data_IF_504751221132
#
_entry.id   IF_504751221132
#
_cell.length_a   1.000
_cell.length_b   1.000
_cell.length_c   1.000
_cell.angle_alpha   90.00
_cell.angle_beta   90.00
_cell.angle_gamma   90.00
#
_symmetry.space_group_name_H-M   'P 1'
#
loop_
_entity.id
_entity.type
_entity.pdbx_description
1 polymer ?
#
# COMPACT_ATOMS: atom_id res chain seq x y z
N UNK A 1 -34.11 29.19 -17.81
CA UNK A 1 -33.24 27.94 -17.85
C UNK A 1 -33.99 26.63 -17.43
N UNK A 2 -34.54 25.89 -18.25
CA UNK A 2 -35.78 25.04 -18.17
C UNK A 2 -35.94 24.33 -16.68
N UNK A 3 -36.74 23.64 -16.16
CA UNK A 3 -37.29 23.40 -15.06
C UNK A 3 -36.47 21.77 -14.80
N UNK A 4 -36.19 21.00 -15.77
CA UNK A 4 -34.91 19.82 -16.49
C UNK A 4 -33.55 20.17 -15.83
N UNK A 5 -32.79 21.37 -16.50
CA UNK A 5 -31.74 21.86 -16.17
C UNK A 5 -31.53 22.21 -14.37
N UNK A 6 -32.60 22.63 -14.22
CA UNK A 6 -32.36 22.94 -12.26
C UNK A 6 -32.45 21.63 -12.06
N UNK A 7 -33.16 20.64 -12.19
CA UNK A 7 -33.43 19.22 -11.59
C UNK A 7 -31.95 18.51 -11.72
N UNK A 8 -31.38 18.48 -13.13
CA UNK A 8 -30.22 17.87 -13.17
C UNK A 8 -29.12 18.65 -12.46
N UNK A 9 -28.84 20.24 -12.16
CA UNK A 9 -28.27 20.90 -11.51
C UNK A 9 -28.08 20.20 -10.07
N UNK A 10 -29.60 19.83 -9.68
CA UNK A 10 -29.35 20.02 -8.27
C UNK A 10 -28.81 18.32 -7.79
N UNK A 11 -29.54 17.28 -8.67
CA UNK A 11 -28.35 15.62 -8.98
C UNK A 11 -27.53 15.66 -8.93
N UNK A 12 -26.70 16.60 -9.60
CA UNK A 12 -24.73 16.98 -9.91
C UNK A 12 -24.57 17.09 -8.52
N UNK A 13 -24.96 18.48 -8.10
CA UNK A 13 -24.55 19.14 -6.84
C UNK A 13 -24.71 17.90 -5.51
N UNK A 14 -25.84 17.51 -5.37
CA UNK A 14 -26.17 16.16 -4.35
C UNK A 14 -24.69 15.50 -4.28
N UNK A 15 -24.55 14.83 -5.28
CA UNK A 15 -23.41 14.17 -5.69
C UNK A 15 -22.56 14.40 -5.59
N UNK A 16 -22.25 15.71 -5.30
CA UNK A 16 -20.56 15.93 -5.57
C UNK A 16 -20.69 16.20 -3.72
N UNK A 17 -21.98 16.50 -3.15
CA UNK A 17 -21.80 17.07 -1.11
C UNK A 17 -21.86 15.71 -0.91
N UNK A 18 -22.38 14.56 -1.43
CA UNK A 18 -22.09 13.20 -0.41
C UNK A 18 -20.88 12.77 -0.79
N UNK A 19 -19.85 12.93 -2.42
CA UNK A 19 -18.84 12.20 -2.79
C UNK A 19 -17.97 12.93 -1.66
N UNK A 20 -17.87 14.47 -1.63
CA UNK A 20 -16.88 15.09 -0.19
C UNK A 20 -17.02 14.45 0.80
N UNK A 21 -18.17 14.22 1.08
CA UNK A 21 -18.86 14.07 2.75
C UNK A 21 -18.26 12.62 3.07
N UNK A 22 -18.36 11.94 1.88
CA UNK A 22 -17.71 10.45 2.17
C UNK A 22 -16.01 10.10 1.88
N UNK A 23 -15.46 11.12 1.12
CA UNK A 23 -14.22 11.89 1.23
C UNK A 23 -13.66 12.25 2.81
N UNK A 24 -14.39 12.99 3.21
CA UNK A 24 -13.99 13.64 4.36
C UNK A 24 -14.36 12.56 6.01
N UNK A 25 -15.42 11.55 5.87
CA UNK A 25 -15.56 10.87 6.60
C UNK A 25 -14.28 9.45 7.01
N UNK A 26 -14.33 9.22 5.56
CA UNK A 26 -12.88 8.01 5.35
C UNK A 26 -11.38 8.46 5.60
N UNK A 27 -11.24 9.91 5.48
CA UNK A 27 -10.16 10.76 5.68
C UNK A 27 -10.30 10.75 7.18
N UNK A 28 -11.27 11.18 7.76
CA UNK A 28 -11.40 10.75 9.16
C UNK A 28 -11.59 9.52 10.03
N UNK A 29 -12.07 8.58 9.34
CA UNK A 29 -11.94 6.83 10.02
C UNK A 29 -10.46 6.63 9.50
N UNK A 30 -9.97 6.51 8.63
CA UNK A 30 -8.58 6.19 8.19
C UNK A 30 -7.16 6.75 8.42
N UNK A 31 -7.54 7.26 10.27
CA UNK A 31 -6.56 8.12 10.39
C UNK A 31 -5.84 7.09 11.83
N UNK A 32 -5.48 5.88 11.99
CA UNK A 32 -5.01 5.11 13.00
C UNK A 32 -3.38 5.70 12.22
N UNK A 33 -3.08 6.13 13.61
CA UNK A 33 -1.47 6.42 13.86
C UNK A 33 -0.82 5.44 13.17
N UNK A 34 0.46 5.41 12.25
CA UNK A 34 1.39 4.62 11.89
C UNK A 34 2.31 4.07 13.23
N UNK A 35 2.71 4.85 13.76
CA UNK A 35 3.36 4.49 15.22
C UNK A 35 2.14 3.12 16.61
N UNK A 36 1.34 2.88 15.91
CA UNK A 36 0.46 2.05 16.40
C UNK A 36 0.20 0.97 15.73
N UNK A 37 0.04 1.10 14.53
CA UNK A 37 0.47 -0.29 13.62
C UNK A 37 1.71 -0.97 12.74
N UNK A 38 2.71 -0.20 13.23
CA UNK A 38 4.00 0.15 12.52
C UNK A 38 4.79 -1.22 12.40
N UNK A 39 4.91 -1.84 13.66
CA UNK A 39 5.11 -3.08 14.01
C UNK A 39 4.48 -4.26 13.51
N UNK A 40 3.08 -4.21 13.13
CA UNK A 40 2.60 -5.00 12.65
C UNK A 40 2.62 -4.94 10.88
N UNK A 41 2.84 -3.81 10.31
CA UNK A 41 3.04 -3.38 9.15
C UNK A 41 4.67 -3.99 8.68
N UNK A 42 5.40 -3.43 9.49
CA UNK A 42 6.66 -4.16 9.21
C UNK A 42 6.78 -5.39 9.50
N UNK A 43 6.09 -6.72 10.14
CA UNK A 43 6.14 -7.95 10.77
C UNK A 43 5.35 -8.42 8.83
N UNK A 44 3.73 -8.00 8.44
CA UNK A 44 3.28 -8.24 7.13
C UNK A 44 4.78 -8.05 6.01
N UNK A 45 5.23 -7.08 5.77
CA UNK A 45 6.70 -7.05 4.92
C UNK A 45 7.20 -8.11 5.08
N UNK A 46 8.34 -7.66 6.43
CA UNK A 46 9.75 -8.69 6.06
C UNK A 46 9.68 -9.99 6.29
N UNK A 47 8.38 -10.46 6.12
CA UNK A 47 8.09 -11.93 6.52
C UNK A 47 8.20 -12.43 5.00
N UNK A 48 8.12 -11.67 3.37
CA UNK A 48 7.90 -11.71 2.00
C UNK A 48 9.03 -11.11 2.11
N UNK A 49 10.27 -10.36 2.60
CA UNK A 49 11.32 -9.48 2.10
C UNK A 49 12.85 -10.92 2.71
N UNK A 50 13.59 -11.31 2.18
CA UNK A 50 14.97 -11.73 2.54
C UNK A 50 15.82 -10.72 3.65
N UNK A 51 16.89 -11.06 4.44
CA UNK A 51 17.68 -10.59 5.32
C UNK A 51 18.85 -10.07 4.56
N UNK A 52 19.48 -9.36 4.16
CA UNK A 52 21.14 -9.20 3.74
C UNK A 52 21.89 -8.21 4.22
N UNK A 53 22.49 -8.76 5.49
CA UNK A 53 23.30 -8.10 6.24
C UNK A 53 24.64 -6.83 5.99
N UNK A 54 24.70 -7.56 4.39
CA UNK A 54 25.73 -6.56 3.84
C UNK A 54 25.15 -6.55 2.40
N UNK A 55 25.21 -5.32 1.83
CA UNK A 55 24.84 -4.87 0.49
C UNK A 55 24.76 -5.40 -0.67
N UNK A 56 23.90 -6.02 -1.36
CA UNK A 56 24.25 -6.98 -2.46
C UNK A 56 23.62 -5.94 -3.59
N UNK A 57 24.27 -6.04 -4.73
CA UNK A 57 23.52 -5.69 -6.14
C UNK A 57 22.62 -6.29 -6.30
N UNK A 58 21.49 -5.78 -6.90
CA UNK A 58 20.61 -5.96 -7.56
C UNK A 58 20.08 -5.36 -9.11
N UNK A 59 19.09 -5.20 -9.75
CA UNK A 59 18.98 -4.72 -11.15
C UNK A 59 18.77 -3.20 -10.78
N UNK A 60 18.36 -2.79 -9.84
CA UNK A 60 18.23 -1.38 -9.79
C UNK A 60 19.49 -0.29 -8.57
N UNK A 61 20.53 -1.42 -8.02
CA UNK A 61 21.46 -0.86 -7.42
C UNK A 61 22.01 -1.57 -6.44
N UNK A 62 22.59 -1.08 -5.60
CA UNK A 62 22.71 -1.89 -4.01
C UNK A 62 21.54 -1.83 -2.75
N UNK A 63 21.19 -2.53 -2.35
CA UNK A 63 20.10 -2.97 -1.65
C UNK A 63 20.56 -4.17 -0.02
N UNK A 64 20.42 -3.34 1.41
CA UNK A 64 21.12 -3.70 2.44
C UNK A 64 19.77 -4.00 2.92
N UNK A 65 19.57 -4.81 4.14
CA UNK A 65 18.68 -5.03 4.82
C UNK A 65 17.60 -5.76 4.66
N UNK A 66 16.61 -5.09 4.35
CA UNK A 66 15.43 -5.91 3.91
C UNK A 66 15.02 -5.39 2.57
N UNK A 67 15.99 -5.03 1.70
CA UNK A 67 15.92 -4.51 0.48
C UNK A 67 15.92 -3.07 0.22
N UNK A 68 16.06 -2.20 0.80
CA UNK A 68 16.80 -0.68 1.22
C UNK A 68 17.54 -0.51 0.10
N UNK A 69 17.54 0.59 -0.94
CA UNK A 69 18.33 0.96 -1.62
C UNK A 69 18.89 2.35 -1.30
N UNK A 70 18.22 3.11 0.51
CA UNK A 70 19.10 3.88 0.61
C UNK A 70 18.95 4.09 2.06
N UNK A 71 20.60 4.24 2.37
CA UNK A 71 20.80 4.55 3.98
C UNK A 71 20.77 5.84 4.45
N UNK A 72 19.66 5.19 5.27
CA UNK A 72 19.44 6.72 6.20
C UNK A 72 20.23 6.93 7.54
N UNK A 73 21.47 6.66 7.60
CA UNK A 73 22.15 6.88 8.53
C UNK A 73 23.45 7.64 7.98
N UNK A 74 23.86 7.37 6.76
CA UNK A 74 24.98 8.39 5.84
C UNK A 74 23.71 9.32 5.36
N UNK A 75 22.29 9.12 4.75
CA UNK A 75 21.95 9.89 3.79
C UNK A 75 21.89 10.13 2.18
N UNK A 76 22.56 8.85 2.23
CA UNK A 76 22.64 8.56 0.58
C UNK A 76 22.27 7.36 0.17
N UNK A 77 22.13 6.82 -1.05
CA UNK A 77 22.10 6.00 -1.73
C UNK A 77 22.71 4.63 -1.08
N UNK A 78 22.21 3.35 -1.07
CA UNK A 78 23.21 2.39 -0.63
C UNK A 78 24.42 1.96 -1.16
N UNK A 79 25.72 1.60 -0.98
CA UNK A 79 26.72 1.57 -1.76
C UNK A 79 27.35 -0.12 -1.50
N UNK A 80 28.30 -0.62 -2.41
CA UNK A 80 28.43 -1.59 -2.19
C UNK A 80 29.74 -1.71 -0.70
N UNK A 81 29.43 -2.72 -0.13
CA UNK A 81 30.11 -2.86 1.26
C UNK A 81 29.61 -2.15 2.62
N UNK A 82 28.31 -1.52 2.08
CA UNK A 82 27.49 -0.53 3.56
C UNK A 82 27.02 -2.56 3.95
N UNK A 83 27.13 -2.37 5.34
CA UNK A 83 26.82 -3.15 6.39
C UNK A 83 25.40 -2.94 7.30
N UNK A 84 24.55 -3.59 7.59
CA UNK A 84 23.54 -2.92 8.41
C UNK A 84 23.40 -4.14 9.52
N UNK A 85 22.84 -3.79 11.09
CA UNK A 85 22.36 -4.97 12.19
C UNK A 85 20.42 -5.12 11.37
N UNK A 86 20.17 -5.88 12.25
CA UNK A 86 18.24 -6.12 12.00
C UNK A 86 17.58 -5.30 12.74
N UNK A 87 18.64 -4.58 14.23
CA UNK A 87 17.26 -3.75 14.62
C UNK A 87 17.95 -2.47 13.44
N UNK A 88 18.38 -1.70 13.10
CA UNK A 88 18.66 -0.44 11.95
C UNK A 88 17.60 -0.95 10.90
N UNK A 89 17.87 -2.24 10.11
CA UNK A 89 17.16 -2.20 9.15
C UNK A 89 15.84 -2.56 9.18
N UNK A 90 15.24 -3.04 10.41
CA UNK A 90 14.10 -2.82 10.93
C UNK A 90 13.26 -1.05 10.55
N UNK A 91 14.18 -0.86 11.50
CA UNK A 91 13.62 0.78 11.31
C UNK A 91 13.93 1.77 9.76
N UNK A 92 14.93 1.27 9.07
CA UNK A 92 14.77 1.78 7.65
C UNK A 92 13.51 0.80 7.06
N UNK A 93 12.97 -0.26 7.03
CA UNK A 93 12.03 -0.76 6.90
C UNK A 93 10.48 0.00 6.94
N UNK A 94 10.40 0.30 8.27
CA UNK A 94 9.52 1.22 9.00
C UNK A 94 9.82 2.18 8.48
N UNK A 95 10.38 3.17 8.10
CA UNK A 95 10.56 4.45 7.39
C UNK A 95 10.18 4.53 6.01
N UNK A 96 10.60 3.39 5.72
CA UNK A 96 9.70 2.86 3.90
C UNK A 96 8.26 2.68 3.85
N UNK A 97 7.84 1.78 4.58
CA UNK A 97 6.60 1.45 5.24
C UNK A 97 5.66 2.43 5.24
N UNK A 98 6.18 3.77 5.91
CA UNK A 98 5.42 4.61 6.37
C UNK A 98 5.09 5.57 5.46
N UNK A 99 5.79 5.45 4.55
CA UNK A 99 5.16 6.39 3.34
C UNK A 99 4.35 5.68 2.53
N UNK A 100 4.04 4.27 2.22
CA UNK A 100 3.37 3.79 1.21
C UNK A 100 1.75 3.61 2.42
N UNK A 101 2.26 3.48 3.39
CA UNK A 101 0.53 3.87 4.56
C UNK A 101 -0.44 4.97 4.46
N UNK A 102 1.14 6.35 4.42
CA UNK A 102 0.22 7.65 4.21
C UNK A 102 -0.20 7.81 2.98
N UNK A 103 0.54 7.01 2.22
CA UNK A 103 0.41 6.85 0.26
C UNK A 103 -1.33 6.38 0.49
N UNK A 104 -1.70 5.38 0.95
CA UNK A 104 -2.84 4.69 1.03
C UNK A 104 -3.89 5.44 1.82
N UNK A 105 -3.70 5.90 2.77
CA UNK A 105 -4.75 6.65 3.56
C UNK A 105 -5.30 7.94 2.57
N UNK A 106 -4.14 8.59 2.29
CA UNK A 106 -4.38 9.32 1.03
C UNK A 106 -5.46 9.56 -0.15
N UNK A 107 -5.24 7.94 -0.92
CA UNK A 107 -6.15 7.99 -1.59
C UNK A 107 -7.58 6.81 -1.58
N UNK A 108 -7.76 6.28 -0.88
CA UNK A 108 -8.42 5.23 0.13
C UNK A 108 -9.89 6.44 0.03
N UNK A 109 -11.02 6.58 -0.21
CA UNK A 109 -11.78 7.33 -0.66
C UNK A 109 -13.51 6.79 0.23
N UNK A 110 -13.01 5.43 0.76
CA UNK A 110 -14.26 4.52 1.80
C UNK A 110 -13.16 4.67 2.77
N UNK A 111 -14.39 4.08 3.93
CA UNK A 111 -14.05 3.89 5.37
C UNK A 111 -12.90 2.51 5.10
N UNK A 112 -12.01 1.90 6.00
CA UNK A 112 -11.42 0.39 5.98
C UNK A 112 -10.91 0.33 6.79
N UNK A 113 -10.79 -1.16 7.53
CA UNK A 113 -10.58 -1.85 8.53
C UNK A 113 -8.39 -1.48 8.81
N UNK A 114 -8.37 -1.29 10.27
CA UNK A 114 -6.84 -1.45 10.00
C UNK A 114 -6.28 -2.64 9.30
N UNK A 115 -6.56 -3.63 9.15
CA UNK A 115 -6.07 -4.74 8.66
C UNK A 115 -6.66 -4.61 6.81
N UNK A 116 -7.37 -4.05 6.42
CA UNK A 116 -7.58 -4.01 5.33
C UNK A 116 -5.74 -2.77 4.66
N UNK A 117 -6.11 -1.39 5.97
CA UNK A 117 -4.62 -0.64 5.46
C UNK A 117 -3.24 -1.10 5.51
N UNK A 118 -3.55 -2.24 6.33
CA UNK A 118 -1.97 -3.00 6.36
C UNK A 118 -2.03 -3.54 4.95
N UNK A 119 -2.73 -4.45 4.89
CA UNK A 119 -2.81 -5.23 3.37
C UNK A 119 -2.75 -3.97 2.10
N UNK A 120 -2.84 -2.96 1.46
CA UNK A 120 -2.96 -2.09 0.79
C UNK A 120 -1.86 -1.54 0.86
N UNK A 121 -0.75 -1.20 1.99
CA UNK A 121 0.06 -1.01 2.93
C UNK A 121 1.36 -2.01 2.10
N UNK A 122 0.85 -3.19 2.49
CA UNK A 122 2.08 -4.13 2.09
C UNK A 122 1.83 -4.65 0.61
N UNK A 123 1.02 -4.19 -0.30
CA UNK A 123 0.78 -4.40 -1.36
C UNK A 123 1.63 -3.23 -2.00
N UNK A 124 1.10 -2.18 -1.41
CA UNK A 124 1.60 -0.98 -2.33
C UNK A 124 3.09 -0.55 -2.10
N UNK A 125 3.48 -1.55 -0.84
CA UNK A 125 5.29 -1.54 -0.70
C UNK A 125 5.94 -2.13 -2.32
N UNK A 126 5.17 -3.42 -2.56
CA UNK A 126 5.56 -4.40 -3.47
C UNK A 126 5.71 -3.98 -4.71
N UNK A 127 4.11 -3.51 -4.94
CA UNK A 127 4.38 -3.38 -6.36
C UNK A 127 4.32 -2.14 -7.08
N UNK A 128 4.78 -1.21 -6.04
CA UNK A 128 4.72 0.10 -6.24
C UNK A 128 3.46 1.06 -6.24
N UNK A 129 3.24 2.76 -5.63
CA UNK A 129 2.50 3.46 -5.29
C UNK A 129 1.39 3.76 -6.57
N UNK A 130 2.08 4.04 -8.11
CA UNK A 130 1.46 3.98 -9.05
C UNK A 130 1.02 2.76 -9.74
N UNK A 131 1.00 1.64 -9.23
CA UNK A 131 0.58 0.43 -9.71
C UNK A 131 -0.73 0.27 -8.93
N UNK A 132 -0.76 0.47 -7.79
CA UNK A 132 -1.40 0.82 -6.64
C UNK A 132 -2.60 1.51 -7.27
N UNK A 133 -2.58 2.68 -7.53
CA UNK A 133 -3.10 3.95 -7.41
C UNK A 133 -3.81 4.18 -8.93
N UNK A 134 -3.68 3.52 -9.97
CA UNK A 134 -4.07 2.93 -11.00
C UNK A 134 -4.67 0.84 -11.22
N UNK A 135 -4.74 0.42 -10.29
CA UNK A 135 -5.28 -0.66 -10.34
C UNK A 135 -6.75 -1.07 -10.04
N UNK A 136 -7.32 -2.02 -10.51
CA UNK A 136 -8.53 -2.42 -10.46
C UNK A 136 -9.11 -2.43 -9.00
N UNK A 137 -8.39 -2.85 -8.15
CA UNK A 137 -8.54 -3.02 -6.81
C UNK A 137 -8.90 -1.65 -6.11
N UNK A 138 -8.23 -1.17 -6.55
CA UNK A 138 -8.32 0.53 -5.79
C UNK A 138 -9.64 1.12 -6.52
N UNK A 139 -10.26 0.94 -7.39
CA UNK A 139 -10.97 1.12 -8.28
C UNK A 139 -12.22 0.75 -7.89
N UNK A 140 -12.44 -0.36 -7.38
CA UNK A 140 -13.79 -0.89 -7.20
C UNK A 140 -13.97 -0.95 -5.50
N UNK A 141 -12.29 -0.90 -4.96
CA UNK A 141 -12.59 -0.31 -3.64
C UNK A 141 -13.34 0.95 -2.90
N UNK A 142 -12.63 2.08 -3.93
CA UNK A 142 -13.41 3.20 -3.81
C UNK A 142 -14.74 3.96 -4.22
N UNK A 143 -15.21 2.72 -5.28
CA UNK A 143 -16.31 2.78 -5.95
C UNK A 143 -17.60 1.83 -4.78
N UNK A 144 -17.01 1.56 -3.60
CA UNK A 144 -17.96 0.64 -2.57
C UNK A 144 -18.62 -0.78 -2.74
N UNK A 145 -17.88 -1.36 -4.00
CA UNK A 145 -18.01 -2.70 -3.90
C UNK A 145 -17.37 -3.81 -3.04
N UNK A 146 -18.02 -4.51 -2.63
CA UNK A 146 -18.04 -5.77 -1.67
C UNK A 146 -16.91 -6.43 -1.50
N UNK A 147 -16.50 -6.70 -0.59
CA UNK A 147 -15.08 -6.79 0.12
C UNK A 147 -14.50 -7.70 -0.86
N UNK A 148 -15.30 -8.89 -0.50
CA UNK A 148 -14.79 -10.60 -0.97
C UNK A 148 -14.49 -10.13 -2.46
N UNK A 149 -15.20 -9.33 -3.89
CA UNK A 149 -15.14 -8.66 -5.12
C UNK A 149 -13.68 -7.83 -4.98
N UNK A 150 -13.44 -7.00 -4.46
CA UNK A 150 -12.07 -6.21 -4.20
C UNK A 150 -10.92 -7.02 -4.34
N UNK A 151 -11.36 -8.29 -2.93
CA UNK A 151 -9.83 -9.02 -1.99
C UNK A 151 -9.38 -9.90 -3.66
N UNK A 152 -10.24 -10.28 -4.34
CA UNK A 152 -10.03 -11.10 -5.29
C UNK A 152 -8.68 -10.22 -6.87
N UNK A 153 -8.79 -8.95 -6.40
CA UNK A 153 -7.80 -8.57 -7.26
C UNK A 153 -6.52 -8.76 -7.05
N UNK A 154 -6.16 -9.04 -5.80
CA UNK A 154 -4.67 -9.15 -5.69
C UNK A 154 -3.95 -10.29 -6.13
N UNK A 155 -5.24 -11.32 -6.15
CA UNK A 155 -4.54 -12.60 -6.88
C UNK A 155 -4.03 -12.26 -8.32
N UNK A 156 -4.51 -11.41 -9.12
CA UNK A 156 -3.82 -10.70 -10.68
C UNK A 156 -2.46 -10.59 -10.68
N UNK A 157 -2.09 -10.13 -9.35
CA UNK A 157 -0.73 -9.73 -9.00
C UNK A 157 0.56 -10.43 -8.62
N UNK A 158 0.23 -11.61 -9.64
CA UNK A 158 1.54 -12.75 -9.56
C UNK A 158 2.01 -12.70 -10.55
N UNK A 159 2.65 -11.77 -10.96
CA UNK A 159 3.80 -12.19 -12.62
C UNK A 159 4.92 -11.15 -12.41
N UNK A 160 6.02 -11.45 -12.57
CA UNK A 160 7.39 -10.69 -12.16
C UNK A 160 7.86 -10.90 -13.64
N UNK A 161 8.50 -9.92 -14.29
CA UNK A 161 8.57 -9.79 -15.92
C UNK A 161 7.91 -11.03 -16.42
N UNK A 162 6.54 -11.05 -16.87
CA UNK A 162 5.86 -11.92 -18.00
C UNK A 162 5.90 -13.22 -17.23
N UNK A 163 6.42 -13.72 -16.13
CA UNK A 163 7.02 -15.03 -15.14
C UNK A 163 6.13 -15.04 -14.18
N UNK A 164 4.88 -16.14 -14.34
CA UNK A 164 4.22 -16.18 -12.82
C UNK A 164 5.12 -16.70 -11.70
N UNK A 165 5.17 -16.09 -10.46
CA UNK A 165 6.54 -16.18 -9.56
C UNK A 165 5.19 -16.81 -7.82
N UNK A 166 5.75 -17.88 -7.28
CA UNK A 166 5.05 -18.57 -6.73
C UNK A 166 5.47 -17.88 -5.13
N UNK A 167 6.68 -16.71 -5.13
CA UNK A 167 6.86 -15.98 -4.05
C UNK A 167 5.54 -14.71 -3.71
N UNK A 168 5.51 -14.01 -5.42
CA UNK A 168 4.29 -13.29 -5.55
C UNK A 168 2.92 -14.08 -5.15
N UNK A 169 2.63 -15.49 -5.77
CA UNK A 169 1.65 -15.95 -5.31
C UNK A 169 1.14 -16.16 -3.75
N UNK A 170 2.17 -16.76 -2.81
CA UNK A 170 1.99 -16.20 -1.10
C UNK A 170 2.06 -15.31 -0.62
N UNK A 171 2.60 -14.07 -1.57
CA UNK A 171 1.98 -12.93 -0.82
C UNK A 171 0.77 -12.24 -0.85
N UNK A 172 0.21 -12.24 -2.48
CA UNK A 172 -1.03 -12.06 -2.37
C UNK A 172 -1.92 -12.75 -1.84
N UNK A 173 -1.83 -14.06 -1.31
CA UNK A 173 -2.69 -14.53 -0.48
C UNK A 173 -2.62 -14.14 1.28
N UNK A 174 -1.40 -13.84 1.32
CA UNK A 174 -1.55 -13.05 2.77
C UNK A 174 -2.17 -12.30 2.79
N UNK A 175 -1.84 -10.82 1.92
CA UNK A 175 -2.21 -10.16 1.87
C UNK A 175 -4.02 -9.85 1.63
N UNK A 176 -4.39 -10.77 0.86
CA UNK A 176 -5.65 -10.59 0.28
C UNK A 176 -6.66 -11.57 2.11
N UNK A 177 -5.73 -12.42 2.51
CA UNK A 177 -6.54 -12.50 4.02
C UNK A 177 -6.69 -11.73 4.90
N UNK A 178 -4.97 -11.02 5.40
CA UNK A 178 -5.35 -9.93 5.90
C UNK A 178 -6.28 -8.75 5.65
N UNK A 179 -6.82 -8.84 4.30
CA UNK A 179 -7.82 -7.99 3.73
C UNK A 179 -8.88 -8.18 3.88
N UNK A 180 -9.41 -9.48 4.28
CA UNK A 180 -10.42 -9.89 4.49
C UNK A 180 -11.12 -10.26 5.84
N UNK A 181 -10.19 -9.81 6.83
CA UNK A 181 -10.30 -9.92 8.32
C UNK A 181 -10.39 -8.77 9.18
#
# INVERSE_FOLDING_TARGET
>A
MTKNKKAVLGILATAIILYMLRKQIATALNKTPFGAISDKLFNVISSFEGFDQVAVYDVTGYAVGYGSHYNYDKQRQVQKGDIIDKATAKQWLINDAQKDYAFVQSIVQVPITDNQLLALSSFSYNVGRGNLQNSTLLKLLNAGNDIPVVANEFDKWVYSAGVKSDGLKKRRQAEKQLFLS
#
